data_IF_062252374281
#
_entry.id   IF_062252374281
#
_cell.length_a   1.000
_cell.length_b   1.000
_cell.length_c   1.000
_cell.angle_alpha   90.00
_cell.angle_beta   90.00
_cell.angle_gamma   90.00
#
_symmetry.space_group_name_H-M   'P 1'
#
loop_
_entity.id
_entity.type
_entity.pdbx_description
1 polymer ?
#
# COMPACT_ATOMS: atom_id res chain seq x y z
N UNK A 1 -2.37 -42.25 -15.40
CA UNK A 1 -1.10 -41.74 -15.73
C UNK A 1 -1.90 -40.02 -16.54
N UNK A 2 -1.53 -38.98 -16.08
CA UNK A 2 -2.20 -38.20 -17.03
C UNK A 2 -0.90 -37.47 -17.70
N UNK A 3 -1.29 -37.00 -19.12
CA UNK A 3 0.37 -36.24 -19.59
C UNK A 3 0.53 -34.50 -19.46
N UNK A 4 1.91 -34.66 -18.34
CA UNK A 4 2.25 -33.41 -18.35
C UNK A 4 2.52 -32.54 -20.09
N UNK A 5 1.85 -31.47 -19.88
CA UNK A 5 2.34 -30.81 -21.50
C UNK A 5 3.52 -30.02 -20.90
N UNK A 6 4.73 -29.94 -21.49
CA UNK A 6 5.34 -28.65 -20.68
C UNK A 6 5.72 -28.43 -22.59
N UNK A 7 5.49 -26.55 -22.60
CA UNK A 7 5.91 -26.03 -23.58
C UNK A 7 6.56 -25.37 -23.60
N UNK A 8 8.16 -25.44 -24.23
CA UNK A 8 9.23 -24.92 -23.85
C UNK A 8 8.74 -23.59 -25.30
N UNK A 9 9.09 -22.25 -24.29
CA UNK A 9 9.11 -21.35 -25.58
C UNK A 9 10.18 -21.13 -25.85
N UNK A 10 9.85 -21.43 -27.70
CA UNK A 10 11.10 -21.13 -28.79
C UNK A 10 11.43 -19.58 -29.31
N UNK A 11 12.30 -18.86 -28.65
CA UNK A 11 12.86 -17.79 -29.30
C UNK A 11 12.91 -17.51 -30.75
N UNK A 12 11.78 -17.10 -31.73
CA UNK A 12 12.31 -16.23 -32.99
C UNK A 12 11.32 -15.06 -33.22
N UNK A 13 12.05 -13.87 -33.67
CA UNK A 13 12.11 -12.45 -33.83
C UNK A 13 11.64 -12.38 -35.54
N UNK A 14 10.21 -11.86 -35.65
CA UNK A 14 9.82 -10.96 -36.59
C UNK A 14 8.78 -10.31 -36.78
N UNK A 15 9.08 -8.53 -36.65
CA UNK A 15 8.36 -7.70 -36.62
C UNK A 15 7.31 -8.20 -37.73
N UNK A 16 6.27 -7.94 -37.27
CA UNK A 16 4.90 -7.43 -38.49
C UNK A 16 3.75 -6.31 -37.55
N UNK A 17 3.42 -5.31 -38.10
CA UNK A 17 2.38 -4.54 -37.41
C UNK A 17 0.96 -4.73 -36.80
N UNK A 18 0.61 -4.45 -35.55
CA UNK A 18 -0.83 -4.87 -35.36
C UNK A 18 -1.18 -4.17 -34.07
N UNK A 19 -1.43 -3.08 -34.45
CA UNK A 19 -2.97 -2.49 -33.34
C UNK A 19 -1.82 -2.05 -31.57
N UNK A 20 -1.14 -1.00 -31.63
CA UNK A 20 -0.91 -0.55 -29.95
C UNK A 20 -2.50 -0.37 -29.00
N UNK A 21 -2.38 -1.40 -28.49
CA UNK A 21 -3.80 -1.21 -27.85
C UNK A 21 -3.16 -0.06 -27.00
N UNK A 22 -3.88 1.07 -27.13
CA UNK A 22 -2.97 2.42 -26.24
C UNK A 22 -3.89 1.87 -24.53
N UNK A 23 -2.99 1.69 -24.18
CA UNK A 23 -3.13 1.72 -22.98
C UNK A 23 -3.37 2.68 -22.37
N UNK A 24 -4.53 3.06 -21.50
CA UNK A 24 -4.83 4.24 -20.11
C UNK A 24 -3.87 4.37 -19.84
N UNK A 25 -3.39 6.09 -19.77
CA UNK A 25 -2.60 6.63 -18.85
C UNK A 25 -3.12 6.22 -17.82
N UNK A 26 -2.61 5.88 -16.43
CA UNK A 26 -3.43 5.56 -15.10
C UNK A 26 -2.16 6.31 -14.46
N UNK A 27 -2.82 7.33 -13.49
CA UNK A 27 -2.17 7.99 -12.58
C UNK A 27 -3.06 7.83 -11.74
N UNK A 28 -2.42 7.38 -10.05
CA UNK A 28 -2.80 6.75 -8.92
C UNK A 28 -2.53 7.11 -7.65
N UNK A 29 -3.24 7.50 -6.99
CA UNK A 29 -2.52 7.86 -5.31
C UNK A 29 -2.93 6.91 -4.44
N UNK A 30 -2.00 6.61 -3.46
CA UNK A 30 -2.57 6.32 -1.71
C UNK A 30 -1.69 7.16 -0.71
N UNK A 31 -2.62 7.45 0.10
CA UNK A 31 -2.28 8.52 1.02
C UNK A 31 -2.07 7.28 2.37
N UNK A 32 -1.14 7.87 3.55
CA UNK A 32 -0.67 6.46 4.30
C UNK A 32 -0.80 7.91 5.59
N UNK A 33 -1.41 7.77 6.60
CA UNK A 33 -1.35 8.49 7.92
C UNK A 33 -0.45 7.31 8.85
N UNK A 34 0.42 7.68 9.91
CA UNK A 34 0.93 7.27 10.76
C UNK A 34 0.01 6.85 12.21
N UNK A 35 -0.29 5.82 12.23
CA UNK A 35 -0.80 5.42 13.77
C UNK A 35 0.36 5.33 14.81
N UNK A 36 0.24 6.57 15.55
CA UNK A 36 0.81 6.30 16.54
C UNK A 36 1.18 5.78 17.88
N UNK A 37 2.44 5.11 18.25
CA UNK A 37 2.61 3.91 19.14
C UNK A 37 3.34 4.13 19.87
N UNK A 38 3.79 4.59 21.05
CA UNK A 38 4.98 4.74 21.66
C UNK A 38 6.23 3.77 21.19
N UNK A 39 5.62 2.36 21.37
CA UNK A 39 6.39 1.32 21.50
C UNK A 39 7.44 1.57 19.65
N UNK A 40 6.81 1.93 18.66
CA UNK A 40 6.49 1.73 17.26
C UNK A 40 7.64 3.22 16.65
N UNK A 41 8.86 3.12 17.60
CA UNK A 41 9.71 4.22 16.81
C UNK A 41 10.11 4.71 15.34
N UNK A 42 10.52 2.89 14.85
CA UNK A 42 11.56 2.95 13.69
C UNK A 42 10.25 2.92 12.71
N UNK A 43 10.57 3.08 11.25
CA UNK A 43 9.50 2.71 10.07
C UNK A 43 9.54 1.54 9.88
N UNK A 44 10.43 0.36 10.31
CA UNK A 44 10.43 -0.79 9.84
C UNK A 44 9.21 -1.69 10.68
N UNK A 45 8.69 -1.05 12.22
CA UNK A 45 7.94 -1.06 13.14
C UNK A 45 6.35 -0.57 12.97
N UNK A 46 6.83 1.01 12.47
CA UNK A 46 5.72 1.70 12.14
C UNK A 46 4.59 1.48 11.29
N UNK A 47 3.08 1.28 11.96
CA UNK A 47 1.72 1.59 11.68
C UNK A 47 1.65 2.42 11.40
N UNK A 48 0.35 2.69 10.28
CA UNK A 48 -0.14 3.19 9.21
C UNK A 48 -1.61 2.92 8.68
N UNK A 49 -2.41 4.18 9.08
CA UNK A 49 -3.83 4.05 8.49
C UNK A 49 -3.37 4.52 6.93
N UNK A 50 -4.48 3.62 5.93
CA UNK A 50 -4.30 3.80 4.50
C UNK A 50 -5.93 4.10 3.74
N UNK A 51 -5.43 5.42 3.09
CA UNK A 51 -6.70 5.63 2.17
C UNK A 51 -5.99 6.44 1.10
N UNK A 52 -7.32 6.01 -0.06
CA UNK A 52 -7.11 7.23 -1.42
C UNK A 52 -7.95 8.28 -1.27
N UNK A 53 -8.66 9.08 -0.19
CA UNK A 53 -8.84 9.70 0.05
C UNK A 53 -9.28 10.31 1.59
N UNK A 54 -9.60 11.62 2.01
CA UNK A 54 -10.36 11.30 3.56
C UNK A 54 -11.33 10.73 4.12
N UNK A 55 -12.32 10.36 3.09
CA UNK A 55 -13.96 9.50 3.72
C UNK A 55 -13.12 8.57 4.01
N UNK A 56 -12.33 7.98 2.94
CA UNK A 56 -11.48 6.37 3.33
C UNK A 56 -10.60 6.36 4.28
N UNK A 57 -10.36 7.34 5.27
CA UNK A 57 -9.06 7.56 6.29
C UNK A 57 -10.14 7.73 7.28
N UNK A 58 -11.40 8.33 7.15
CA UNK A 58 -12.12 8.30 8.42
C UNK A 58 -12.33 7.42 9.37
N UNK A 59 -12.48 7.56 10.63
CA UNK A 59 -12.56 6.65 11.61
C UNK A 59 -14.16 5.90 11.14
N UNK A 60 -14.93 6.62 10.71
CA UNK A 60 -16.06 6.02 10.58
C UNK A 60 -16.81 5.40 9.00
N UNK A 61 -15.74 5.53 8.34
CA UNK A 61 -15.85 4.51 7.09
C UNK A 61 -14.83 3.54 7.49
N UNK A 62 -14.00 3.18 8.37
CA UNK A 62 -13.01 2.51 8.77
C UNK A 62 -13.59 1.32 9.67
N UNK A 63 -14.41 2.08 10.43
CA UNK A 63 -15.14 1.17 10.93
C UNK A 63 -16.25 0.52 10.75
N UNK A 64 -16.74 1.04 9.13
CA UNK A 64 -18.14 0.67 8.57
C UNK A 64 -17.73 -1.09 8.13
N UNK A 65 -18.82 -1.89 7.34
CA UNK A 65 -18.82 -3.13 7.20
C UNK A 65 -18.09 -3.33 5.76
N UNK A 66 -17.78 -1.87 4.46
CA UNK A 66 -17.26 -1.72 3.43
C UNK A 66 -15.38 -1.15 3.80
N UNK A 67 -15.46 -0.29 4.75
CA UNK A 67 -14.05 -0.17 5.27
C UNK A 67 -13.31 -1.52 5.83
N UNK A 68 -13.86 -2.13 6.65
CA UNK A 68 -13.35 -3.63 6.83
C UNK A 68 -13.11 -4.27 5.87
N UNK A 69 -13.81 -4.72 4.87
CA UNK A 69 -13.81 -5.39 3.90
C UNK A 69 -12.48 -5.12 3.25
N UNK A 70 -12.25 -4.01 2.30
CA UNK A 70 -10.70 -3.21 1.97
C UNK A 70 -10.07 -3.22 2.61
N UNK A 71 -10.28 -3.57 3.78
CA UNK A 71 -8.68 -4.02 5.15
C UNK A 71 -8.38 -5.56 4.78
N UNK A 72 -9.43 -6.16 3.81
CA UNK A 72 -8.87 -7.57 3.87
C UNK A 72 -8.96 -8.40 5.62
N UNK A 73 -9.07 -7.90 6.41
CA UNK A 73 -9.26 -8.40 8.07
C UNK A 73 -10.47 -8.39 8.43
N UNK A 74 -11.53 -9.91 8.19
CA UNK A 74 -12.61 -10.20 9.12
C UNK A 74 -11.78 -11.27 9.81
N UNK A 75 -11.48 -10.52 11.00
CA UNK A 75 -10.48 -12.24 12.10
C UNK A 75 -11.54 -11.91 13.17
N UNK A 76 -12.61 -12.77 13.49
CA UNK A 76 -13.60 -12.58 14.36
C UNK A 76 -13.21 -12.34 15.61
N UNK A 77 -12.02 -12.05 16.40
CA UNK A 77 -11.51 -11.59 17.34
C UNK A 77 -11.78 -10.40 18.45
N UNK A 78 -12.19 -10.72 19.79
CA UNK A 78 -12.72 -9.70 20.59
C UNK A 78 -11.27 -8.12 20.79
N UNK A 79 -12.12 -7.06 21.02
CA UNK A 79 -11.74 -5.71 21.35
C UNK A 79 -9.91 -5.56 21.12
N UNK A 80 -9.15 -5.85 20.96
CA UNK A 80 -7.41 -5.59 20.34
C UNK A 80 -6.99 -6.04 19.48
N UNK A 81 -7.78 -6.81 18.40
CA UNK A 81 -7.74 -6.96 17.27
C UNK A 81 -8.29 -6.44 15.75
N UNK A 82 -9.18 -4.91 16.29
CA UNK A 82 -9.94 -3.94 15.54
C UNK A 82 -8.55 -3.10 14.83
N UNK A 83 -7.63 -2.63 15.53
CA UNK A 83 -6.72 -1.56 15.28
C UNK A 83 -5.91 -2.48 14.66
N UNK A 84 -5.23 -3.36 14.84
CA UNK A 84 -3.95 -4.38 13.84
C UNK A 84 -4.75 -4.34 12.59
N UNK A 85 -6.17 -5.05 12.48
CA UNK A 85 -7.03 -5.30 11.18
C UNK A 85 -7.04 -3.95 10.15
N UNK A 86 -7.00 -2.60 10.85
CA UNK A 86 -6.83 -1.40 10.42
C UNK A 86 -6.20 -0.76 9.77
N UNK A 87 -4.86 -1.34 10.34
CA UNK A 87 -3.58 -0.53 10.30
C UNK A 87 -2.42 -1.83 9.39
N UNK A 88 -1.68 -1.29 8.92
CA UNK A 88 -0.76 -1.92 8.27
C UNK A 88 0.82 -1.38 8.50
N UNK A 89 1.73 -2.66 8.49
CA UNK A 89 2.95 -2.26 8.62
C UNK A 89 3.53 -1.60 6.92
N UNK A 90 4.58 -1.10 6.04
CA UNK A 90 5.13 -0.74 5.31
C UNK A 90 5.97 -1.95 4.22
N UNK A 91 5.82 -2.24 3.17
CA UNK A 91 6.73 -3.10 2.08
C UNK A 91 7.82 -2.64 2.55
N UNK A 92 8.84 -3.20 2.05
CA UNK A 92 9.97 -3.10 1.80
C UNK A 92 10.70 -1.49 0.88
N UNK A 93 9.57 -2.10 -0.67
CA UNK A 93 9.71 -1.19 -1.28
C UNK A 93 9.65 0.74 -0.91
N UNK A 94 8.42 0.57 0.13
CA UNK A 94 8.24 1.99 0.29
C UNK A 94 9.12 2.46 1.28
N UNK A 95 9.43 1.70 2.02
CA UNK A 95 10.84 1.91 3.20
C UNK A 95 12.27 2.28 2.55
N UNK A 96 12.45 1.34 2.04
CA UNK A 96 13.62 2.03 0.58
C UNK A 96 13.22 3.07 -0.41
N UNK A 97 11.87 3.75 -0.63
CA UNK A 97 11.98 5.48 -1.32
C UNK A 97 11.61 6.37 0.14
N UNK A 98 11.18 6.22 1.48
CA UNK A 98 11.12 6.80 1.74
C UNK A 98 13.01 7.58 2.27
N UNK A 99 13.72 6.30 2.72
CA UNK A 99 14.98 6.31 3.03
C UNK A 99 15.83 6.98 1.86
N UNK A 100 15.79 6.93 0.38
CA UNK A 100 16.15 7.69 -0.21
C UNK A 100 15.41 8.97 -0.73
N UNK A 101 14.55 9.50 -0.47
CA UNK A 101 13.57 10.54 -0.19
C UNK A 101 14.27 11.48 0.79
N UNK A 102 14.57 10.90 1.78
CA UNK A 102 14.57 11.90 2.93
C UNK A 102 13.38 12.13 4.21
N UNK A 103 12.35 11.02 3.98
CA UNK A 103 11.05 11.37 4.33
C UNK A 103 10.49 10.54 5.27
N UNK A 104 11.58 9.75 5.82
CA UNK A 104 11.36 8.91 7.22
C UNK A 104 10.96 9.69 8.17
N UNK A 105 11.41 10.76 8.54
CA UNK A 105 10.80 11.76 9.86
C UNK A 105 9.68 12.00 9.31
N UNK A 106 9.12 12.34 8.74
CA UNK A 106 7.86 12.98 8.30
C UNK A 106 6.84 12.12 8.30
N UNK A 107 7.23 10.82 7.59
CA UNK A 107 6.20 9.97 7.67
C UNK A 107 6.17 9.33 9.19
N UNK A 108 6.99 9.14 10.27
CA UNK A 108 6.95 8.54 11.63
C UNK A 108 6.20 9.92 12.18
N UNK A 109 6.19 10.85 11.87
CA UNK A 109 5.31 12.29 12.72
C UNK A 109 3.58 12.10 12.13
N UNK A 110 3.63 12.53 10.58
CA UNK A 110 2.11 12.36 10.17
C UNK A 110 1.65 11.28 9.29
N UNK A 111 2.70 11.04 8.43
CA UNK A 111 2.58 10.23 7.45
C UNK A 111 3.13 10.94 5.90
N UNK A 112 2.63 9.86 4.52
CA UNK A 112 2.62 10.71 3.31
C UNK A 112 2.47 9.83 2.84
N UNK A 113 2.20 11.03 1.65
CA UNK A 113 1.79 10.31 0.17
C UNK A 113 2.36 9.50 -0.98
N UNK A 114 2.04 9.01 -1.59
CA UNK A 114 2.11 7.86 -2.35
C UNK A 114 1.41 8.16 -4.21
N UNK A 115 2.64 8.68 -5.05
CA UNK A 115 2.02 8.86 -6.23
C UNK A 115 2.28 7.60 -6.88
N UNK A 116 1.65 7.27 -8.20
CA UNK A 116 1.69 6.06 -8.75
C UNK A 116 1.45 6.34 -10.16
N UNK A 117 2.31 5.95 -10.94
CA UNK A 117 2.00 5.96 -12.28
C UNK A 117 2.34 4.87 -13.68
N UNK A 118 1.30 4.30 -14.65
CA UNK A 118 1.43 3.40 -15.50
C UNK A 118 2.75 3.76 -16.31
N UNK A 119 2.88 5.51 -16.65
CA UNK A 119 4.51 5.39 -17.48
C UNK A 119 5.41 6.18 -16.84
N UNK A 120 6.34 6.56 -17.29
CA UNK A 120 7.26 7.62 -16.46
C UNK A 120 7.11 9.06 -16.30
N UNK A 121 6.96 9.31 -15.19
CA UNK A 121 6.14 10.62 -15.08
C UNK A 121 7.65 11.42 -15.20
N UNK A 122 7.93 12.34 -16.20
CA UNK A 122 8.78 13.36 -16.63
C UNK A 122 10.47 12.99 -15.98
N UNK A 123 11.54 14.09 -16.04
CA UNK A 123 12.26 13.88 -15.69
C UNK A 123 13.33 13.82 -14.71
N UNK A 124 11.91 13.42 -13.70
CA UNK A 124 12.16 13.55 -12.01
C UNK A 124 12.80 12.51 -11.65
N UNK A 125 13.80 12.38 -10.78
CA UNK A 125 14.79 11.39 -10.10
C UNK A 125 14.00 10.85 -9.22
N UNK A 126 12.66 11.73 -8.72
CA UNK A 126 12.12 10.97 -7.34
C UNK A 126 11.43 9.85 -7.66
N UNK A 127 10.98 9.78 -9.15
CA UNK A 127 10.06 8.40 -9.46
C UNK A 127 11.42 7.00 -9.55
N UNK A 128 10.61 5.92 -8.99
CA UNK A 128 11.40 4.81 -8.66
C UNK A 128 10.39 3.80 -9.53
N UNK A 129 11.12 2.89 -10.28
CA UNK A 129 10.87 2.07 -11.39
C UNK A 129 10.42 0.71 -10.76
N UNK A 130 8.97 0.06 -10.99
CA UNK A 130 9.21 -1.15 -10.24
C UNK A 130 8.91 -1.70 -11.43
N UNK A 131 9.41 -3.34 -11.55
CA UNK A 131 8.84 -4.06 -12.44
C UNK A 131 7.96 -5.49 -12.01
N UNK A 132 7.01 -5.92 -12.40
CA UNK A 132 6.11 -6.70 -12.19
C UNK A 132 6.85 -8.21 -12.40
N UNK A 133 6.96 -8.98 -11.20
CA UNK A 133 7.89 -10.16 -10.78
C UNK A 133 6.69 -11.10 -11.61
N UNK A 134 5.38 -11.32 -10.92
CA UNK A 134 4.59 -12.19 -10.25
C UNK A 134 2.84 -11.96 -10.58
N UNK A 135 2.18 -12.81 -10.93
CA UNK A 135 0.58 -12.52 -11.06
C UNK A 135 0.42 -13.91 -9.79
N UNK A 136 -0.70 -13.68 -9.09
CA UNK A 136 -1.07 -14.90 -8.20
C UNK A 136 -2.53 -14.43 -8.12
N UNK A 137 -3.14 -15.81 -8.06
CA UNK A 137 -4.78 -16.05 -7.97
C UNK A 137 -4.71 -16.45 -6.41
N UNK A 138 -5.46 -15.89 -5.84
CA UNK A 138 -5.41 -16.34 -4.41
C UNK A 138 -7.16 -16.77 -4.35
N UNK A 139 -6.98 -18.03 -4.18
CA UNK A 139 -8.72 -19.03 -3.60
C UNK A 139 -8.91 -18.55 -2.54
N UNK A 140 -9.99 -17.66 -2.02
CA UNK A 140 -10.16 -17.60 -0.77
C UNK A 140 -11.77 -18.86 -0.41
N UNK A 141 -11.93 -18.92 0.36
CA UNK A 141 -13.55 -19.55 1.08
C UNK A 141 -14.15 -18.48 1.31
N UNK A 142 -15.40 -17.63 0.39
CA UNK A 142 -16.37 -16.98 0.90
C UNK A 142 -17.33 -17.51 1.64
N UNK A 143 -18.27 -16.35 2.28
CA UNK A 143 -19.01 -16.65 3.51
C UNK A 143 -20.11 -17.49 2.26
N UNK A 144 -20.93 -18.21 2.37
CA UNK A 144 -21.89 -18.78 1.90
C UNK A 144 -21.44 -19.93 0.82
N UNK A 145 -20.25 -20.25 0.64
CA UNK A 145 -19.51 -21.07 -0.27
C UNK A 145 -18.95 -20.98 -1.58
N UNK A 146 -19.14 -19.36 -1.87
CA UNK A 146 -18.73 -18.28 -2.77
C UNK A 146 -17.11 -18.84 -2.90
N UNK A 147 -16.08 -19.29 -3.90
CA UNK A 147 -15.49 -18.84 -3.59
C UNK A 147 -15.01 -17.41 -4.08
N UNK A 148 -14.19 -16.90 -3.96
CA UNK A 148 -13.76 -15.17 -3.85
C UNK A 148 -12.41 -15.45 -4.45
N UNK A 149 -11.72 -15.27 -5.88
CA UNK A 149 -10.82 -15.17 -6.62
C UNK A 149 -10.38 -13.40 -6.22
N UNK A 150 -9.07 -13.65 -5.29
CA UNK A 150 -8.61 -12.21 -4.97
C UNK A 150 -6.91 -12.20 -6.17
N UNK A 151 -7.02 -11.45 -7.39
CA UNK A 151 -5.40 -11.36 -7.63
C UNK A 151 -5.06 -10.44 -6.83
N UNK A 152 -3.66 -10.81 -7.00
CA UNK A 152 -2.73 -10.24 -6.03
C UNK A 152 -1.30 -10.41 -7.00
N UNK A 153 -0.74 -8.86 -7.35
CA UNK A 153 0.17 -8.81 -7.80
C UNK A 153 1.54 -8.31 -7.16
N UNK A 154 2.93 -8.96 -7.62
CA UNK A 154 4.36 -8.45 -6.57
C UNK A 154 4.79 -8.45 -7.82
N UNK A 155 5.29 -6.62 -7.27
CA UNK A 155 6.24 -5.78 -8.14
C UNK A 155 7.52 -5.82 -7.47
N UNK A 156 8.94 -5.55 -7.76
CA UNK A 156 9.75 -5.30 -7.03
C UNK A 156 10.87 -4.25 -8.12
N UNK A 157 11.62 -3.00 -7.50
CA UNK A 157 12.13 -2.13 -7.57
C UNK A 157 13.40 -2.11 -8.82
N UNK A 158 13.12 -1.58 -9.38
CA UNK A 158 14.70 -1.95 -10.57
C UNK A 158 16.29 -1.85 -10.04
N UNK A 159 16.72 -2.56 -9.79
CA UNK A 159 18.20 -2.82 -9.64
C UNK A 159 18.58 -2.71 -7.70
N UNK A 160 17.56 -3.55 -7.14
CA UNK A 160 17.45 -4.14 -5.31
C UNK A 160 16.28 -5.52 -5.53
N UNK A 161 16.42 -5.77 -4.24
CA UNK A 161 15.71 -7.13 -3.82
C UNK A 161 13.97 -6.48 -2.72
N UNK A 162 13.73 -5.22 -2.86
CA UNK A 162 12.82 -4.43 -2.61
C UNK A 162 11.40 -4.87 -2.91
N UNK A 163 10.87 -5.06 -2.81
CA UNK A 163 8.79 -5.49 -3.14
C UNK A 163 7.76 -4.37 -2.96
N UNK A 164 6.65 -4.62 -3.42
CA UNK A 164 5.92 -4.00 -2.68
C UNK A 164 4.44 -4.93 -4.00
N UNK A 165 3.32 -5.22 -3.16
CA UNK A 165 2.46 -6.01 -3.28
C UNK A 165 1.27 -5.20 -3.87
N UNK A 166 0.41 -5.50 -4.79
CA UNK A 166 -0.85 -5.09 -5.34
C UNK A 166 -1.92 -5.58 -5.50
N UNK A 167 -3.33 -4.87 -5.79
CA UNK A 167 -4.43 -5.59 -6.02
C UNK A 167 -5.18 -4.81 -6.75
N UNK A 168 -5.42 -5.68 -7.93
CA UNK A 168 -6.53 -5.00 -9.21
C UNK A 168 -7.63 -4.52 -8.48
N UNK A 169 -7.69 -2.95 -8.47
CA UNK A 169 -9.11 -3.03 -8.13
C UNK A 169 -10.78 -2.82 -9.25
N UNK A 170 -10.10 -2.83 -10.30
CA UNK A 170 -10.56 -2.75 -11.73
C UNK A 170 -9.90 -4.33 -12.32
N UNK A 171 -10.98 -4.77 -13.53
CA UNK A 171 -10.78 -6.06 -14.41
C UNK A 171 -9.89 -5.70 -15.75
N UNK A 172 -9.10 -4.63 -15.99
CA UNK A 172 -8.25 -4.59 -16.78
C UNK A 172 -6.85 -4.60 -16.26
N UNK A 173 -5.81 -5.39 -16.98
CA UNK A 173 -4.94 -5.81 -16.47
C UNK A 173 -3.77 -4.95 -16.21
N UNK A 174 -3.00 -4.93 -15.00
CA UNK A 174 -2.16 -4.24 -14.21
C UNK A 174 -0.91 -4.25 -15.28
N UNK A 175 -0.36 -2.82 -15.28
CA UNK A 175 0.96 -2.87 -16.05
C UNK A 175 2.07 -3.07 -15.99
N UNK A 176 3.03 -4.14 -16.97
CA UNK A 176 4.00 -4.93 -16.23
C UNK A 176 5.40 -3.76 -15.63
N UNK A 177 4.70 -2.34 -15.82
CA UNK A 177 6.22 -1.32 -15.32
C UNK A 177 4.77 -0.22 -14.69
N UNK A 178 5.58 -0.32 -13.23
CA UNK A 178 5.19 1.16 -12.53
C UNK A 178 5.83 1.72 -12.24
N UNK A 179 5.88 3.33 -11.97
CA UNK A 179 6.59 3.96 -11.05
C UNK A 179 6.04 4.49 -10.73
N UNK A 180 6.45 4.87 -9.13
CA UNK A 180 6.40 5.30 -8.11
C UNK A 180 6.97 6.49 -7.28
N UNK A 181 6.48 7.34 -6.29
CA UNK A 181 6.99 8.48 -5.54
C UNK A 181 6.67 8.61 -4.43
N UNK A 182 7.40 9.03 -3.14
CA UNK A 182 6.87 9.52 -1.94
C UNK A 182 6.90 10.65 -2.17
N UNK A 183 6.13 11.35 -1.45
CA UNK A 183 5.85 13.09 -1.17
C UNK A 183 5.27 12.81 0.17
N UNK A 184 5.73 14.34 1.24
CA UNK A 184 4.71 14.65 2.46
C UNK A 184 3.54 14.87 1.80
N UNK A 185 2.60 14.85 2.60
CA UNK A 185 1.00 14.83 3.11
C UNK A 185 0.81 16.05 2.63
N UNK A 186 0.38 16.18 1.74
CA UNK A 186 -0.83 17.69 0.90
C UNK A 186 -1.11 18.13 2.24
N UNK A 187 -0.79 19.70 1.92
CA UNK A 187 -1.27 20.39 3.30
C UNK A 187 -3.29 19.98 3.52
N UNK A 188 -4.10 20.45 2.05
CA UNK A 188 -5.36 19.99 2.40
C UNK A 188 -5.55 18.19 2.93
N UNK A 189 -4.64 17.63 3.16
CA UNK A 189 -5.31 15.99 3.51
C UNK A 189 -4.73 15.89 4.65
N UNK A 190 -3.39 16.64 5.07
CA UNK A 190 -2.83 17.03 6.27
C UNK A 190 -3.94 17.90 7.26
N UNK A 191 -4.45 19.15 6.90
CA UNK A 191 -5.43 19.36 7.87
C UNK A 191 -6.86 18.47 7.95
N UNK A 192 -7.31 18.15 7.07
CA UNK A 192 -8.13 17.08 7.06
C UNK A 192 -8.20 16.36 8.05
N UNK A 193 -7.12 15.59 7.88
CA UNK A 193 -6.07 14.05 8.75
C UNK A 193 -6.14 14.69 10.43
N UNK A 194 -6.08 16.06 10.74
CA UNK A 194 -5.90 16.33 12.07
C UNK A 194 -7.07 17.16 12.78
N UNK A 195 -8.04 17.62 11.42
CA UNK A 195 -9.55 17.99 11.93
C UNK A 195 -10.28 16.73 12.14
N UNK A 196 -10.43 15.56 11.34
CA UNK A 196 -10.93 14.16 12.07
C UNK A 196 -10.46 13.60 13.30
N UNK A 197 -9.23 14.20 13.85
CA UNK A 197 -8.36 13.99 15.22
C UNK A 197 -7.69 12.58 14.60
N UNK A 198 -7.44 12.32 13.60
CA UNK A 198 -6.82 11.08 13.69
C UNK A 198 -5.23 10.78 13.65
N UNK A 199 -4.48 12.15 13.60
CA UNK A 199 -3.38 11.92 14.45
C UNK A 199 -2.94 11.88 15.60
N UNK A 200 -4.18 12.33 16.51
CA UNK A 200 -4.30 12.62 18.32
C UNK A 200 -5.78 12.22 18.54
N UNK A 201 -6.41 11.05 18.17
CA UNK A 201 -7.14 10.34 18.47
C UNK A 201 -7.51 10.74 19.72
N UNK A 202 -6.66 10.16 20.97
CA UNK A 202 -6.70 10.83 22.66
C UNK A 202 -5.64 11.81 22.33
N UNK A 203 -6.32 13.15 23.00
CA UNK A 203 -5.59 13.92 23.66
C UNK A 203 -5.03 13.69 24.82
N UNK A 204 -4.59 12.97 25.29
CA UNK A 204 -4.13 12.72 26.54
C UNK A 204 -2.57 13.04 26.16
N UNK A 205 -2.16 14.31 26.86
CA UNK A 205 -1.01 14.89 27.26
C UNK A 205 0.28 13.84 27.50
N UNK A 206 0.83 13.39 26.69
CA UNK A 206 2.25 12.41 26.82
C UNK A 206 2.92 12.76 28.09
N UNK A 207 2.72 12.29 29.06
CA UNK A 207 3.36 12.92 29.84
C UNK A 207 5.06 12.40 30.47
N UNK A 208 5.69 13.12 31.12
CA UNK A 208 7.45 13.05 30.67
C UNK A 208 8.18 11.70 30.77
N UNK A 209 7.36 10.73 32.11
CA UNK A 209 7.36 9.26 31.99
C UNK A 209 7.42 8.79 30.54
N UNK A 210 6.96 9.09 29.64
CA UNK A 210 6.90 8.34 28.37
C UNK A 210 8.28 8.83 27.65
N UNK A 211 8.76 10.32 27.30
CA UNK A 211 9.52 10.74 27.31
C UNK A 211 11.25 10.44 28.04
N UNK A 212 10.97 9.39 29.17
CA UNK A 212 11.89 8.53 29.88
C UNK A 212 12.20 7.28 29.91
N UNK A 213 11.53 6.74 29.06
CA UNK A 213 11.08 5.19 28.44
C UNK A 213 12.17 4.81 27.90
N UNK A 214 13.63 4.50 28.68
CA UNK A 214 14.25 3.99 28.26
C UNK A 214 14.33 2.49 27.78
N UNK A 215 13.99 2.20 26.83
CA UNK A 215 13.53 0.64 26.02
C UNK A 215 13.05 -0.45 26.43
N UNK A 216 11.66 -0.18 25.78
CA UNK A 216 11.47 -1.51 24.56
C UNK A 216 11.14 -1.12 23.58
N UNK A 217 11.90 -1.01 22.00
CA UNK A 217 11.42 -0.39 21.06
C UNK A 217 10.71 -1.79 20.50
N UNK A 218 9.98 -2.14 19.95
CA UNK A 218 9.30 -2.90 19.38
C UNK A 218 10.10 -3.40 17.80
N UNK A 219 10.52 -4.67 18.42
CA UNK A 219 12.01 -5.11 16.75
C UNK A 219 11.05 -5.90 15.90
N UNK A 220 9.92 -6.12 16.25
CA UNK A 220 8.55 -7.21 15.58
C UNK A 220 7.73 -6.46 15.05
N UNK A 221 7.26 -5.55 14.45
CA UNK A 221 5.57 -5.78 14.32
C UNK A 221 4.89 -7.25 13.33
N UNK A 222 3.79 -7.48 14.25
CA UNK A 222 2.93 -8.26 13.90
C UNK A 222 1.67 -7.68 12.63
N UNK A 223 1.92 -6.40 12.72
CA UNK A 223 0.81 -5.95 11.37
C UNK A 223 1.02 -6.63 9.88
N UNK A 224 0.10 -6.80 9.44
CA UNK A 224 0.25 -7.29 7.79
C UNK A 224 0.68 -6.08 7.38
N UNK A 225 1.48 -6.72 6.29
CA UNK A 225 1.54 -5.92 4.94
C UNK A 225 0.84 -4.93 4.24
N UNK A 226 1.46 -3.58 3.97
CA UNK A 226 0.39 -2.88 3.12
C UNK A 226 0.54 -3.83 1.90
N UNK A 227 -0.56 -3.92 1.27
CA UNK A 227 -1.04 -4.03 0.17
C UNK A 227 -1.40 -2.92 -1.01
N UNK A 228 -1.35 -2.53 -1.90
CA UNK A 228 -1.18 -1.26 -2.38
C UNK A 228 -2.07 -1.53 -3.66
N UNK A 229 -3.40 -0.83 -3.48
CA UNK A 229 -4.39 -0.37 -4.54
C UNK A 229 -3.32 -0.19 -6.33
N UNK A 230 -4.51 -1.24 -6.80
CA UNK A 230 -4.05 -1.10 -8.39
C UNK A 230 -4.51 0.21 -8.60
N UNK A 231 -4.36 0.84 -9.82
CA UNK A 231 -5.00 1.99 -11.18
C UNK A 231 -6.77 2.08 -10.72
N UNK A 232 -7.24 3.24 -10.48
CA UNK A 232 -8.55 4.00 -10.31
C UNK A 232 -9.14 3.23 -11.88
N UNK A 233 -10.56 3.35 -12.45
CA UNK A 233 -11.45 3.61 -13.08
C UNK A 233 -11.47 5.23 -13.39
N UNK A 234 -10.66 5.50 -14.58
CA UNK A 234 -10.76 6.75 -14.68
C UNK A 234 -10.55 8.14 -14.04
N UNK A 235 -9.17 8.40 -13.71
CA UNK A 235 -8.46 9.71 -14.01
C UNK A 235 -9.46 11.00 -13.50
N UNK A 236 -10.28 10.51 -12.37
CA UNK A 236 -11.18 11.67 -11.55
C UNK A 236 -9.71 12.29 -10.48
N UNK A 237 -8.69 12.77 -9.76
CA UNK A 237 -8.32 13.83 -9.78
C UNK A 237 -9.80 15.36 -9.43
#
# INVERSE_FOLDING_TARGET
MSPVTVQAAHCERSQLEGGISMGSNKDWSLTLVRHYSPSAKKIDVATFYFGRDLDELSPGWRNSVAGRMVSLSMEDSVDDDQVRALTRKLPSGLISMLDSSGLTEAALESGFHIEMSSRKPNRDPAWVRFVMLAEGTLRGRGMFGRSRNSVQICYMESGTENTMEFIPLFPEPMPKIIWARVTELPPSTLAGVIAEGILCPDSEQTTLDEFSDLGFEDQICRAKELVLPGPDWDGCC
#
